data_IF_667724765012
#
_entry.id   IF_667724765012
#
_cell.length_a   1.000
_cell.length_b   1.000
_cell.length_c   1.000
_cell.angle_alpha   90.00
_cell.angle_beta   90.00
_cell.angle_gamma   90.00
#
_symmetry.space_group_name_H-M   'P 1'
#
loop_
_entity.id
_entity.type
_entity.pdbx_description
1 polymer ?
#
# COMPACT_ATOMS: atom_id res chain seq x y z
N UNK A 1 -30.45 -11.67 2.80
CA UNK A 1 -28.80 -12.37 3.56
C UNK A 1 -27.73 -12.28 2.63
N UNK A 2 -27.61 -13.10 1.65
CA UNK A 2 -26.43 -12.92 0.74
C UNK A 2 -25.84 -11.25 0.40
N UNK A 3 -27.07 -10.61 -0.05
CA UNK A 3 -26.24 -8.57 -0.19
C UNK A 3 -25.73 -8.49 0.81
N UNK A 4 -25.99 -8.57 2.22
CA UNK A 4 -25.72 -7.95 3.10
C UNK A 4 -24.09 -8.26 3.42
N UNK A 5 -23.98 -9.93 3.32
CA UNK A 5 -22.88 -10.05 3.28
C UNK A 5 -21.69 -9.85 2.52
N UNK A 6 -22.30 -9.75 1.22
CA UNK A 6 -21.37 -8.72 0.00
C UNK A 6 -21.11 -7.27 0.72
N UNK A 7 -21.99 -6.47 0.80
CA UNK A 7 -21.90 -4.74 1.23
C UNK A 7 -20.99 -5.80 2.48
N UNK A 8 -20.73 -6.38 3.46
CA UNK A 8 -19.59 -6.09 4.55
C UNK A 8 -18.43 -6.34 4.25
N UNK A 9 -18.59 -7.08 2.98
CA UNK A 9 -16.89 -7.56 2.22
C UNK A 9 -16.54 -6.46 1.74
N UNK A 10 -17.26 -5.52 0.50
CA UNK A 10 -16.70 -4.49 0.24
C UNK A 10 -16.26 -3.51 0.81
N UNK A 11 -17.28 -3.06 2.41
CA UNK A 11 -17.40 -1.92 2.79
C UNK A 11 -15.76 -2.32 3.76
N UNK A 12 -15.57 -3.82 3.94
CA UNK A 12 -14.16 -3.83 4.71
C UNK A 12 -12.98 -3.91 3.60
N UNK A 13 -13.15 -4.01 2.57
CA UNK A 13 -11.86 -4.00 1.73
C UNK A 13 -11.96 -2.20 1.25
N UNK A 14 -12.73 -1.50 1.42
CA UNK A 14 -12.66 0.03 0.95
C UNK A 14 -12.13 0.35 2.17
N UNK A 15 -12.42 0.38 3.33
CA UNK A 15 -11.70 0.24 4.92
C UNK A 15 -10.26 -0.14 4.93
N UNK A 16 -9.73 -1.24 4.73
CA UNK A 16 -8.84 -1.49 4.71
C UNK A 16 -7.95 -0.63 3.45
N UNK A 17 -8.10 -0.45 2.56
CA UNK A 17 -7.35 -0.20 1.09
C UNK A 17 -7.10 1.05 1.75
N UNK A 18 -7.92 1.97 2.10
CA UNK A 18 -7.70 3.56 2.81
C UNK A 18 -6.52 3.29 4.34
N UNK A 19 -6.70 2.44 5.00
CA UNK A 19 -5.78 1.66 6.23
C UNK A 19 -4.50 1.67 5.57
N UNK A 20 -4.19 0.84 4.31
CA UNK A 20 -3.00 0.75 3.35
C UNK A 20 -1.93 1.51 3.20
N UNK A 21 -2.73 3.20 2.98
CA UNK A 21 -2.27 4.46 2.86
C UNK A 21 -1.44 4.90 3.18
N UNK A 22 -1.84 4.59 4.82
CA UNK A 22 -0.96 5.15 6.33
C UNK A 22 0.35 5.38 6.22
N UNK A 23 0.91 3.78 5.12
CA UNK A 23 2.19 3.50 4.65
C UNK A 23 3.17 4.88 4.80
N UNK A 24 2.65 5.47 3.73
CA UNK A 24 3.25 6.80 3.05
C UNK A 24 3.54 7.51 3.96
N UNK A 25 3.44 7.51 4.89
CA UNK A 25 3.68 8.74 6.29
C UNK A 25 4.62 8.72 6.42
N UNK A 26 5.46 7.46 6.62
CA UNK A 26 6.71 6.79 6.74
C UNK A 26 8.07 7.24 5.55
N UNK A 27 7.80 7.28 4.56
CA UNK A 27 8.30 7.57 3.76
C UNK A 27 8.86 9.35 3.24
N UNK A 28 7.26 9.91 3.18
CA UNK A 28 7.27 11.24 3.28
C UNK A 28 8.05 11.68 4.48
N UNK A 29 8.01 11.60 5.42
CA UNK A 29 9.07 11.91 6.53
C UNK A 29 10.28 11.89 6.26
N UNK A 30 10.32 10.56 6.12
CA UNK A 30 11.88 10.08 6.20
C UNK A 30 13.19 10.99 4.70
N UNK A 31 11.92 10.51 3.48
CA UNK A 31 12.76 11.50 2.02
C UNK A 31 12.50 13.10 2.29
N UNK A 32 11.76 13.33 3.51
CA UNK A 32 11.85 14.93 3.03
C UNK A 32 12.82 15.26 4.33
N UNK A 33 13.42 14.25 5.51
CA UNK A 33 14.50 14.66 6.49
C UNK A 33 15.46 14.30 5.23
N UNK A 34 15.75 12.99 4.19
CA UNK A 34 17.03 13.06 3.48
C UNK A 34 17.47 13.80 2.43
N UNK A 35 16.30 14.59 1.80
CA UNK A 35 16.35 15.46 0.86
C UNK A 35 16.64 16.79 1.62
N UNK A 36 15.92 17.31 2.48
CA UNK A 36 16.84 18.40 4.04
C UNK A 36 18.23 18.51 3.97
N UNK A 37 18.89 17.33 4.41
CA UNK A 37 20.13 16.87 4.88
C UNK A 37 21.42 16.87 3.43
N UNK A 38 20.70 16.24 2.22
CA UNK A 38 21.09 16.62 0.92
C UNK A 38 21.48 18.03 0.61
N UNK A 39 20.39 18.92 0.51
CA UNK A 39 20.58 20.77 -0.02
C UNK A 39 21.49 21.22 1.57
N UNK A 40 21.70 20.63 2.76
CA UNK A 40 22.67 21.64 3.70
C UNK A 40 24.21 20.88 2.82
N UNK A 41 24.25 19.69 2.76
CA UNK A 41 25.23 19.38 2.24
C UNK A 41 26.26 20.10 1.22
N UNK A 42 24.95 19.79 0.09
CA UNK A 42 25.71 20.69 -1.20
C UNK A 42 25.75 21.86 -0.95
N UNK A 43 24.72 22.74 -0.42
CA UNK A 43 25.48 24.03 0.35
C UNK A 43 26.83 24.13 0.77
N UNK A 44 26.71 23.68 1.46
CA UNK A 44 28.38 23.65 2.40
C UNK A 44 29.63 23.21 1.25
N UNK A 45 29.01 22.33 0.82
CA UNK A 45 30.28 21.99 -1.10
C UNK A 45 29.61 21.74 -1.77
N UNK A 46 29.55 22.56 -2.70
CA UNK A 46 28.76 22.55 -4.21
C UNK A 46 29.57 21.13 -5.31
N UNK A 47 30.85 20.83 -5.00
CA UNK A 47 31.60 20.49 -5.63
C UNK A 47 31.10 18.85 -5.41
N UNK A 48 30.45 18.33 -4.19
CA UNK A 48 30.26 16.92 -3.77
C UNK A 48 28.80 17.18 -4.00
N UNK A 49 27.82 17.64 -5.20
CA UNK A 49 26.47 18.04 -5.33
C UNK A 49 26.09 16.40 -6.35
N UNK A 50 27.13 15.51 -7.30
CA UNK A 50 26.77 14.59 -7.50
C UNK A 50 26.54 13.60 -6.91
N UNK A 51 27.75 13.08 -6.14
CA UNK A 51 27.79 12.44 -5.30
C UNK A 51 26.84 12.16 -4.02
N UNK A 52 26.04 13.31 -3.67
CA UNK A 52 25.49 13.69 -2.33
C UNK A 52 24.14 13.49 -3.25
N UNK A 53 23.65 13.76 -4.14
CA UNK A 53 22.45 13.57 -4.81
C UNK A 53 22.06 12.24 -5.15
N UNK A 54 22.75 11.16 -5.36
CA UNK A 54 23.26 10.57 -6.07
C UNK A 54 22.83 8.99 -5.08
N UNK A 55 22.95 9.59 -3.76
CA UNK A 55 23.09 8.73 -2.48
C UNK A 55 21.91 9.16 -1.69
N UNK A 56 21.46 10.23 -1.87
CA UNK A 56 20.15 10.62 -1.83
C UNK A 56 18.68 9.83 -2.75
N UNK A 57 19.10 10.06 -3.90
CA UNK A 57 18.01 9.03 -4.74
C UNK A 57 18.15 7.82 -4.29
N UNK A 58 18.95 6.94 -4.22
CA UNK A 58 19.14 5.93 -3.83
C UNK A 58 18.39 5.40 -2.54
N UNK A 59 18.62 6.29 -1.38
CA UNK A 59 18.00 6.32 0.06
C UNK A 59 16.98 6.34 -0.21
N UNK A 60 16.27 7.15 -0.83
CA UNK A 60 15.11 7.52 -1.24
C UNK A 60 14.02 6.51 -1.52
N UNK A 61 14.54 5.87 -2.53
CA UNK A 61 14.18 4.65 -3.49
C UNK A 61 13.64 3.44 -2.54
N UNK A 62 14.91 3.50 -1.67
CA UNK A 62 15.19 2.54 -0.77
C UNK A 62 13.64 2.47 0.09
N UNK A 63 13.52 4.15 0.79
CA UNK A 63 12.69 4.43 1.88
C UNK A 63 10.99 4.15 1.02
N UNK A 64 10.87 4.25 -0.05
CA UNK A 64 9.45 4.56 -0.41
C UNK A 64 8.95 3.26 -0.75
N UNK A 65 9.62 1.98 -0.65
CA UNK A 65 9.39 0.49 -0.55
C UNK A 65 8.04 0.79 -0.32
N UNK A 66 7.82 0.80 1.44
CA UNK A 66 7.18 0.56 2.28
C UNK A 66 5.56 1.14 1.64
N UNK A 67 5.63 2.42 0.87
CA UNK A 67 4.57 3.55 0.66
C UNK A 67 4.07 2.29 -0.63
N UNK A 68 5.55 2.06 -1.42
CA UNK A 68 4.66 1.02 -2.64
C UNK A 68 3.78 -0.43 -1.78
N UNK A 69 4.33 -1.02 -1.28
CA UNK A 69 3.18 -1.77 -0.43
C UNK A 69 1.87 -1.48 0.15
N UNK A 70 2.00 -0.48 0.43
CA UNK A 70 1.23 0.19 1.48
C UNK A 70 -0.37 -0.04 -0.47
N UNK A 71 0.28 0.91 -1.39
CA UNK A 71 -0.60 1.24 -2.48
C UNK A 71 -0.58 -0.37 -3.01
N UNK A 72 0.08 -1.49 -3.27
CA UNK A 72 0.58 -2.59 -3.63
C UNK A 72 -1.29 -3.22 -3.11
N UNK A 73 -0.96 -3.08 -2.21
CA UNK A 73 -2.35 -4.09 -0.96
C UNK A 73 -3.54 -2.85 -0.85
N UNK A 74 -3.63 -1.82 -1.63
CA UNK A 74 -4.86 -0.80 -1.50
C UNK A 74 -5.66 -1.18 -2.93
N UNK A 75 -4.18 -1.29 -4.07
CA UNK A 75 -4.61 -1.49 -5.00
C UNK A 75 -5.70 -3.05 -5.32
N UNK A 76 -5.17 -4.28 -4.85
CA UNK A 76 -5.40 -5.70 -4.64
C UNK A 76 -6.64 -5.65 -3.88
N UNK A 77 -7.25 -4.37 -2.94
CA UNK A 77 -8.42 -4.77 -2.13
C UNK A 77 -9.53 -4.04 -2.83
N UNK A 78 -8.94 -3.25 -3.44
CA UNK A 78 -10.28 -2.36 -4.74
C UNK A 78 -10.60 -3.43 -5.91
N UNK A 79 -9.09 -3.74 -6.24
CA UNK A 79 -9.65 -4.66 -7.83
C UNK A 79 -9.64 -5.83 -7.70
N UNK A 80 -9.16 -7.13 -6.89
CA UNK A 80 -8.82 -8.13 -6.65
C UNK A 80 -9.22 -9.16 -5.74
N UNK A 81 -9.34 -8.59 -4.43
CA UNK A 81 -9.65 -9.24 -3.75
C UNK A 81 -11.49 -9.29 -3.11
N UNK A 82 -11.97 -8.38 -3.69
CA UNK A 82 -13.62 -8.18 -3.52
C UNK A 82 -14.09 -9.11 -4.24
N UNK A 83 -13.92 -9.53 -5.70
CA UNK A 83 -14.47 -10.87 -6.24
C UNK A 83 -13.93 -12.12 -6.08
N UNK A 84 -12.52 -12.18 -5.27
CA UNK A 84 -12.35 -13.09 -4.72
C UNK A 84 -13.10 -13.70 -3.59
N UNK A 85 -12.92 -12.69 -2.72
CA UNK A 85 -13.62 -12.97 -1.29
C UNK A 85 -15.41 -13.30 -1.79
N UNK A 86 -16.15 -12.70 -2.18
CA UNK A 86 -17.17 -13.03 -2.90
C UNK A 86 -17.51 -14.36 -3.45
N UNK A 87 -16.91 -14.74 -4.30
CA UNK A 87 -16.38 -15.86 -4.75
C UNK A 87 -16.35 -17.54 -3.66
N UNK A 88 -15.34 -16.90 -3.44
CA UNK A 88 -15.26 -18.13 -1.68
C UNK A 88 -16.51 -18.24 -0.77
N UNK A 89 -17.13 -16.95 -0.54
CA UNK A 89 -18.46 -16.83 0.34
C UNK A 89 -20.01 -18.01 -0.62
N UNK A 90 -19.59 -17.84 -1.93
CA UNK A 90 -20.56 -18.63 -2.91
C UNK A 90 -20.46 -19.69 -2.71
N UNK A 91 -18.85 -20.19 -2.63
CA UNK A 91 -18.59 -21.73 -2.87
C UNK A 91 -18.99 -22.41 -1.53
N UNK A 92 -18.91 -21.94 -0.36
CA UNK A 92 -19.02 -22.30 1.12
C UNK A 92 -20.43 -22.69 0.48
N UNK A 93 -21.39 -21.98 0.18
CA UNK A 93 -22.79 -22.06 0.64
C UNK A 93 -23.25 -22.80 -0.25
N UNK A 94 -22.96 -22.90 -1.80
CA UNK A 94 -23.26 -24.01 -2.97
C UNK A 94 -22.72 -25.34 -2.51
N UNK A 95 -21.58 -25.48 -1.64
CA UNK A 95 -21.06 -26.94 -0.84
C UNK A 95 -21.68 -27.12 0.31
N UNK A 96 -22.39 -26.19 0.80
CA UNK A 96 -23.25 -27.04 2.19
C UNK A 96 -24.65 -27.06 1.51
N UNK A 97 -25.07 -26.61 0.29
CA UNK A 97 -26.33 -27.40 -0.04
C UNK A 97 -26.41 -28.14 -0.56
N UNK A 98 -24.99 -29.05 -1.52
CA UNK A 98 -24.81 -30.05 -2.06
C UNK A 98 -24.78 -31.22 -0.95
N UNK A 99 -24.38 -31.55 0.48
CA UNK A 99 -24.06 -31.97 1.44
C UNK A 99 -25.28 -32.27 2.18
N UNK A 100 -26.82 -31.29 1.86
CA UNK A 100 -27.92 -32.03 2.41
C UNK A 100 -28.82 -32.62 1.44
N UNK A 101 -28.58 -32.90 0.39
CA UNK A 101 -29.10 -33.71 -0.09
C UNK A 101 -28.26 -34.90 -0.42
#
# INVERSE_FOLDING_TARGET
>A
MIQLAIGIILAGCAIGAGLALIAGIGPGIGEGNAVARACEAIGRQPESRGAVTSTMIMGCAIAETTGLYGLVIGILLIFVAPNLFINALKNALTGWAAGML
#
